data_IF_237389489390
#
_entry.id   IF_237389489390
#
_cell.length_a   1.000
_cell.length_b   1.000
_cell.length_c   1.000
_cell.angle_alpha   90.00
_cell.angle_beta   90.00
_cell.angle_gamma   90.00
#
_symmetry.space_group_name_H-M   'P 1'
#
loop_
_entity.id
_entity.type
_entity.pdbx_description
1 polymer ?
#
# COMPACT_ATOMS: atom_id res chain seq x y z
N UNK A 1 24.80 -52.83 -71.02
CA UNK A 1 23.34 -52.19 -70.12
C UNK A 1 24.23 -51.13 -69.21
N UNK A 2 24.68 -50.04 -69.27
CA UNK A 2 23.64 -49.07 -69.16
C UNK A 2 23.42 -48.30 -67.33
N UNK A 3 23.61 -47.35 -67.42
CA UNK A 3 23.65 -46.54 -65.68
C UNK A 3 23.96 -47.43 -64.46
N UNK A 4 24.19 -46.22 -63.16
CA UNK A 4 24.46 -44.81 -63.28
C UNK A 4 24.85 -44.64 -61.76
N UNK A 5 26.17 -44.36 -61.53
CA UNK A 5 26.36 -43.24 -60.40
C UNK A 5 24.65 -42.97 -59.58
N UNK A 6 24.54 -43.04 -58.66
CA UNK A 6 23.58 -41.88 -57.85
C UNK A 6 24.63 -41.63 -56.58
N UNK A 7 25.13 -40.63 -56.45
CA UNK A 7 24.87 -39.47 -55.66
C UNK A 7 23.76 -39.49 -54.46
N UNK A 8 23.43 -39.80 -53.47
CA UNK A 8 22.87 -39.51 -52.10
C UNK A 8 23.36 -37.64 -51.62
N UNK A 9 22.66 -37.12 -51.97
CA UNK A 9 23.13 -36.07 -51.07
C UNK A 9 22.58 -35.93 -49.89
N UNK A 10 23.28 -36.04 -49.08
CA UNK A 10 22.60 -35.41 -47.21
C UNK A 10 22.13 -34.44 -47.37
N UNK A 11 21.33 -33.23 -47.40
CA UNK A 11 21.13 -32.08 -46.99
C UNK A 11 21.15 -32.17 -45.46
N UNK A 12 22.11 -31.64 -44.92
CA UNK A 12 21.89 -31.37 -43.41
C UNK A 12 20.94 -30.06 -43.49
N UNK A 13 20.28 -29.96 -43.13
CA UNK A 13 19.07 -29.34 -43.44
C UNK A 13 19.25 -28.77 -41.54
N UNK A 14 20.38 -27.57 -41.34
CA UNK A 14 20.14 -26.66 -40.29
C UNK A 14 18.51 -26.14 -40.19
N UNK A 15 17.83 -26.91 -39.07
CA UNK A 15 16.58 -26.36 -38.68
C UNK A 15 16.92 -25.80 -37.57
N UNK A 16 16.85 -23.90 -37.18
CA UNK A 16 16.90 -23.27 -36.02
C UNK A 16 16.97 -24.26 -34.78
N UNK A 17 17.80 -24.63 -34.16
CA UNK A 17 17.42 -25.42 -33.52
C UNK A 17 16.89 -24.23 -31.46
N UNK A 18 16.53 -22.77 -31.74
CA UNK A 18 16.66 -22.00 -30.82
C UNK A 18 15.05 -21.62 -30.05
N UNK A 19 13.69 -22.39 -30.60
CA UNK A 19 12.80 -22.10 -30.13
C UNK A 19 12.34 -23.49 -29.69
N UNK A 20 13.03 -24.93 -29.46
CA UNK A 20 12.14 -26.11 -28.96
C UNK A 20 12.63 -26.13 -27.61
N UNK A 21 13.74 -25.41 -27.36
CA UNK A 21 14.26 -25.43 -25.48
C UNK A 21 13.56 -24.51 -24.55
N UNK A 22 13.31 -23.59 -25.34
CA UNK A 22 12.20 -22.52 -24.28
C UNK A 22 10.65 -23.40 -24.02
N UNK A 23 10.26 -24.23 -24.59
CA UNK A 23 8.79 -25.09 -24.48
C UNK A 23 8.52 -25.96 -22.85
N UNK A 24 9.91 -26.54 -22.74
CA UNK A 24 10.27 -27.65 -21.88
C UNK A 24 10.08 -27.27 -20.41
N UNK A 25 9.65 -26.37 -19.78
CA UNK A 25 9.29 -26.01 -18.63
C UNK A 25 7.98 -25.33 -18.09
N UNK A 26 7.11 -24.87 -19.36
CA UNK A 26 5.50 -24.37 -18.36
C UNK A 26 4.88 -25.83 -18.29
N UNK A 27 5.00 -25.53 -17.53
CA UNK A 27 3.78 -26.74 -16.71
C UNK A 27 2.63 -26.24 -17.23
N UNK A 28 1.69 -27.66 -17.73
CA UNK A 28 0.31 -27.78 -18.59
C UNK A 28 -0.69 -27.08 -17.82
N UNK A 29 -2.41 -26.91 -18.02
CA UNK A 29 -2.53 -26.32 -17.19
C UNK A 29 -3.43 -27.45 -16.34
N UNK A 30 -3.33 -28.41 -16.31
CA UNK A 30 -4.04 -29.56 -15.18
C UNK A 30 -2.60 -29.90 -14.41
N UNK A 31 -1.48 -29.94 -14.89
CA UNK A 31 -0.41 -30.02 -13.94
C UNK A 31 -0.30 -28.77 -13.03
N UNK A 32 -0.06 -27.72 -13.41
CA UNK A 32 -0.28 -26.92 -12.21
C UNK A 32 -1.86 -26.39 -11.56
N UNK A 33 -2.42 -27.01 -11.67
CA UNK A 33 -3.69 -27.38 -11.02
C UNK A 33 -3.92 -28.33 -9.78
N UNK A 34 -3.70 -29.09 -10.59
CA UNK A 34 -3.04 -30.66 -9.43
C UNK A 34 -1.92 -30.00 -8.30
N UNK A 35 -1.31 -29.12 -8.88
CA UNK A 35 0.27 -28.99 -7.87
C UNK A 35 -0.46 -28.17 -6.74
N UNK A 36 -1.14 -26.63 -7.27
CA UNK A 36 -1.65 -26.00 -6.67
C UNK A 36 -3.20 -27.00 -5.78
N UNK A 37 -4.03 -27.88 -5.65
CA UNK A 37 -4.63 -28.73 -4.94
C UNK A 37 -3.79 -29.38 -4.01
N UNK A 38 -2.45 -29.81 -3.98
CA UNK A 38 -2.07 -30.82 -3.47
C UNK A 38 -1.28 -30.13 -2.30
N UNK A 39 -0.97 -28.69 -2.82
CA UNK A 39 -0.23 -27.64 -2.05
C UNK A 39 -1.18 -27.23 -0.83
N UNK A 40 -2.60 -27.45 -1.39
CA UNK A 40 -3.54 -26.76 -0.40
C UNK A 40 -3.61 -28.03 0.15
N UNK A 41 -3.82 -29.21 0.24
CA UNK A 41 -3.83 -30.52 0.93
C UNK A 41 -3.38 -30.44 1.99
N UNK A 42 -1.87 -29.87 1.75
CA UNK A 42 -0.87 -30.20 3.02
C UNK A 42 -0.29 -28.57 3.86
N UNK A 43 -1.28 -27.49 3.18
CA UNK A 43 -1.70 -26.54 3.79
C UNK A 43 -2.77 -26.24 4.57
N UNK A 44 -3.45 -28.02 4.50
CA UNK A 44 -4.91 -28.32 5.53
C UNK A 44 -6.19 -27.85 5.03
N UNK A 45 -6.26 -27.81 3.96
CA UNK A 45 -7.28 -27.34 2.97
C UNK A 45 -8.07 -29.29 2.68
N UNK A 46 -9.41 -29.51 3.15
CA UNK A 46 -10.30 -30.18 2.54
C UNK A 46 -10.74 -29.98 1.12
N UNK A 47 -10.65 -31.23 0.25
CA UNK A 47 -11.25 -31.54 -0.61
C UNK A 47 -12.07 -30.61 -1.28
N UNK A 48 -13.36 -30.82 0.08
CA UNK A 48 -14.58 -30.22 -0.61
C UNK A 48 -14.77 -28.64 -0.63
N UNK A 49 -13.65 -28.33 0.47
CA UNK A 49 -13.41 -26.67 0.22
C UNK A 49 -12.79 -25.84 -0.85
N UNK A 50 -12.06 -26.89 -1.45
CA UNK A 50 -11.42 -26.30 -2.75
C UNK A 50 -11.99 -26.75 -3.59
N UNK A 51 -12.27 -25.87 -4.82
CA UNK A 51 -13.22 -25.06 -5.96
C UNK A 51 -12.06 -25.35 -6.99
N UNK A 52 -11.94 -26.39 -7.85
CA UNK A 52 -11.33 -26.15 -9.61
C UNK A 52 -12.52 -25.81 -10.64
N UNK A 53 -12.09 -24.56 -11.30
CA UNK A 53 -12.79 -23.98 -12.20
C UNK A 53 -12.52 -24.42 -13.49
N UNK A 54 -13.43 -24.25 -14.44
CA UNK A 54 -12.66 -25.23 -15.67
C UNK A 54 -11.88 -24.08 -16.42
N UNK A 55 -11.97 -22.97 -15.99
CA UNK A 55 -10.26 -22.12 -16.38
C UNK A 55 -9.36 -22.48 -15.69
N UNK A 56 -9.11 -23.45 -14.86
CA UNK A 56 -8.04 -23.65 -14.12
C UNK A 56 -7.93 -22.61 -12.64
N UNK A 57 -8.77 -21.82 -12.51
CA UNK A 57 -8.25 -21.20 -11.65
C UNK A 57 -9.03 -21.85 -10.29
N UNK A 58 -8.17 -21.93 -9.00
CA UNK A 58 -8.59 -22.82 -7.65
C UNK A 58 -8.73 -21.74 -6.76
N UNK A 59 -9.81 -21.93 -6.06
CA UNK A 59 -10.39 -21.11 -4.63
C UNK A 59 -10.65 -22.42 -3.71
N UNK A 60 -10.63 -21.66 -2.52
CA UNK A 60 -10.79 -22.11 -1.30
C UNK A 60 -11.46 -20.81 -0.51
N UNK A 61 -12.37 -21.50 0.39
CA UNK A 61 -13.27 -21.03 1.23
C UNK A 61 -14.67 -20.32 0.44
N UNK A 62 -14.78 -20.50 -0.75
CA UNK A 62 -15.87 -19.79 -1.87
C UNK A 62 -15.12 -18.49 -2.25
N UNK A 63 -14.49 -17.58 -1.51
CA UNK A 63 -14.12 -16.25 -1.88
C UNK A 63 -12.51 -16.09 -2.06
N UNK A 64 -11.25 -17.18 -1.79
CA UNK A 64 -10.15 -17.03 -1.53
C UNK A 64 -9.32 -17.49 -3.10
N UNK A 65 -8.90 -16.98 -4.57
CA UNK A 65 -7.65 -17.67 -5.05
C UNK A 65 -7.03 -18.10 -4.42
N UNK A 66 -6.10 -19.05 -5.03
CA UNK A 66 -4.81 -19.25 -4.45
C UNK A 66 -4.27 -20.00 -5.89
N UNK A 67 -3.25 -19.02 -5.96
CA UNK A 67 -2.16 -18.96 -7.06
C UNK A 67 -1.12 -20.07 -6.93
N UNK A 68 -0.20 -20.77 -8.12
CA UNK A 68 0.63 -21.60 -7.77
C UNK A 68 2.08 -21.33 -6.96
N UNK A 69 2.18 -19.85 -7.30
CA UNK A 69 3.36 -18.99 -6.31
C UNK A 69 2.64 -19.38 -4.79
N UNK A 70 1.42 -18.66 -4.76
CA UNK A 70 1.41 -18.33 -2.99
C UNK A 70 0.87 -20.28 -2.70
N UNK A 71 0.19 -21.17 -3.26
CA UNK A 71 0.40 -22.42 -2.72
C UNK A 71 1.58 -22.92 -2.42
N UNK A 72 2.63 -22.37 -3.29
CA UNK A 72 3.79 -23.30 -2.91
C UNK A 72 5.20 -22.92 -1.82
N UNK A 73 4.79 -21.11 -1.61
CA UNK A 73 4.94 -20.43 -0.50
C UNK A 73 3.89 -20.87 1.08
N UNK A 74 2.88 -21.19 1.12
CA UNK A 74 2.10 -21.61 1.83
C UNK A 74 2.59 -23.07 2.35
N UNK A 75 2.80 -24.06 1.52
CA UNK A 75 3.95 -25.05 2.42
C UNK A 75 5.15 -25.05 2.55
N UNK A 76 5.85 -24.23 2.35
CA UNK A 76 7.60 -23.65 2.16
C UNK A 76 7.36 -22.98 3.54
N UNK A 77 6.83 -22.31 3.87
CA UNK A 77 6.62 -21.48 5.31
C UNK A 77 6.32 -22.44 6.73
N UNK A 78 6.54 -23.65 6.58
CA UNK A 78 6.18 -24.79 7.17
C UNK A 78 7.70 -24.93 8.16
N UNK A 79 8.66 -24.60 7.45
CA UNK A 79 10.09 -24.55 7.90
C UNK A 79 10.41 -23.80 9.00
N UNK A 80 9.67 -22.41 9.42
CA UNK A 80 10.37 -21.49 9.94
C UNK A 80 9.42 -21.39 11.11
N UNK A 81 9.36 -21.59 12.35
CA UNK A 81 9.02 -21.18 13.75
C UNK A 81 7.44 -22.03 13.84
N UNK A 82 7.33 -23.18 15.01
CA UNK A 82 8.07 -23.56 16.47
C UNK A 82 7.28 -22.88 17.13
N UNK A 83 6.04 -23.12 17.88
CA UNK A 83 5.92 -22.58 19.43
C UNK A 83 4.31 -22.31 18.84
N UNK A 84 3.58 -23.11 19.31
CA UNK A 84 2.22 -23.33 19.42
C UNK A 84 1.79 -23.62 21.03
N UNK A 85 1.49 -22.05 22.06
CA UNK A 85 1.09 -21.96 23.21
C UNK A 85 -0.66 -22.62 23.11
N UNK A 86 -0.26 -23.54 23.85
CA UNK A 86 -2.41 -24.03 24.32
C UNK A 86 -2.68 -23.57 25.32
N UNK A 87 -3.62 -22.24 24.98
CA UNK A 87 -4.21 -21.87 26.10
C UNK A 87 -6.00 -21.80 25.86
N UNK A 88 -6.53 -23.22 26.14
CA UNK A 88 -7.58 -23.13 26.34
C UNK A 88 -8.64 -22.54 27.16
N UNK A 89 -9.04 -21.58 26.68
CA UNK A 89 -10.65 -20.26 27.31
C UNK A 89 -10.74 -19.81 26.11
N UNK A 90 -12.21 -19.89 26.23
CA UNK A 90 -13.23 -19.64 25.32
C UNK A 90 -13.47 -17.99 25.15
N UNK A 91 -13.56 -17.77 23.85
CA UNK A 91 -13.41 -16.11 23.05
C UNK A 91 -13.02 -16.46 21.57
N UNK A 92 -13.21 -15.34 20.74
CA UNK A 92 -12.42 -15.16 19.25
C UNK A 92 -10.66 -15.10 18.49
N UNK A 93 -10.89 -16.41 17.60
CA UNK A 93 -9.69 -15.87 16.73
C UNK A 93 -9.34 -15.34 15.62
N UNK A 94 -8.41 -14.78 15.27
CA UNK A 94 -8.24 -14.35 14.16
C UNK A 94 -7.23 -14.90 13.28
N UNK A 95 -7.26 -15.43 11.86
CA UNK A 95 -6.57 -16.49 10.79
C UNK A 95 -5.48 -15.49 9.74
N UNK A 96 -4.28 -16.13 9.86
CA UNK A 96 -3.82 -15.87 8.33
C UNK A 96 -3.10 -17.07 7.98
N UNK A 97 -2.93 -16.89 6.45
CA UNK A 97 -2.20 -17.62 5.55
C UNK A 97 -1.06 -17.67 6.71
N UNK A 98 0.50 -18.07 5.74
CA UNK A 98 2.00 -17.68 5.78
C UNK A 98 2.22 -16.99 5.01
N UNK A 99 1.58 -16.74 4.38
CA UNK A 99 1.86 -15.63 3.10
C UNK A 99 1.50 -14.66 3.50
N UNK A 100 2.41 -13.25 3.64
CA UNK A 100 2.07 -11.68 4.51
C UNK A 100 2.92 -10.84 3.38
N UNK A 101 2.17 -9.42 3.35
CA UNK A 101 2.76 -8.23 2.35
C UNK A 101 3.96 -8.10 3.12
N UNK A 102 5.25 -7.96 2.64
CA UNK A 102 6.39 -7.69 2.80
C UNK A 102 6.87 -6.38 3.20
N UNK A 103 7.24 -5.95 4.23
CA UNK A 103 7.88 -4.97 5.29
C UNK A 103 7.98 -3.63 4.26
N UNK A 104 8.87 -4.04 2.98
CA UNK A 104 8.96 -3.49 1.71
C UNK A 104 7.98 -2.57 1.14
N UNK A 105 6.58 -3.44 1.34
CA UNK A 105 5.52 -2.59 0.32
C UNK A 105 5.30 -1.31 1.31
N UNK A 106 5.34 0.03 1.22
CA UNK A 106 4.69 0.95 1.56
C UNK A 106 3.17 1.67 1.53
N UNK A 107 3.21 1.49 -0.25
CA UNK A 107 1.96 1.83 -0.78
C UNK A 107 1.54 1.32 -1.87
N UNK A 108 0.19 0.63 -1.04
CA UNK A 108 -0.55 -0.38 -2.31
C UNK A 108 -1.58 0.56 -2.19
N UNK A 109 -1.66 0.77 -4.02
CA UNK A 109 -2.93 1.37 -4.36
C UNK A 109 -3.86 0.52 -4.89
N UNK A 110 -5.38 0.72 -4.41
CA UNK A 110 -6.51 0.41 -4.80
C UNK A 110 -7.00 0.63 -6.07
N UNK A 111 -6.86 -0.01 -7.51
CA UNK A 111 -7.48 0.75 -8.40
C UNK A 111 -9.16 0.51 -8.34
N UNK A 112 -9.95 1.48 -8.22
CA UNK A 112 -11.56 1.91 -8.09
C UNK A 112 -11.97 2.07 -9.20
N UNK A 113 -11.41 2.22 -10.32
CA UNK A 113 -11.52 3.14 -11.59
C UNK A 113 -13.60 2.85 -12.11
N UNK A 114 -13.69 1.26 -11.84
CA UNK A 114 -14.81 0.46 -12.06
C UNK A 114 -15.69 0.96 -11.36
N UNK A 115 -15.30 1.24 -9.85
CA UNK A 115 -16.89 1.42 -8.54
C UNK A 115 -17.49 2.30 -8.21
N UNK A 116 -18.17 3.22 -8.76
CA UNK A 116 -19.28 3.95 -8.61
C UNK A 116 -20.71 3.92 -7.76
N UNK A 117 -20.87 4.97 -7.26
CA UNK A 117 -22.22 4.79 -6.32
C UNK A 117 -21.88 4.58 -5.20
N UNK A 118 -22.72 3.62 -5.04
CA UNK A 118 -22.81 2.81 -3.79
C UNK A 118 -21.52 2.00 -3.65
N UNK A 119 -20.49 1.55 -3.96
CA UNK A 119 -19.61 0.80 -3.99
C UNK A 119 -18.13 1.74 -4.00
N UNK A 120 -18.71 2.93 -4.92
CA UNK A 120 -17.47 3.67 -4.64
C UNK A 120 -17.38 4.74 -3.42
N UNK A 121 -18.35 4.49 -2.69
CA UNK A 121 -18.30 5.37 -1.22
C UNK A 121 -18.25 3.94 -0.70
N UNK A 122 -18.45 2.80 -0.77
CA UNK A 122 -17.86 1.83 0.41
C UNK A 122 -16.36 1.30 -0.09
N UNK A 123 -15.46 1.54 -0.83
CA UNK A 123 -14.54 1.06 -1.15
C UNK A 123 -13.52 2.84 -0.49
N UNK A 124 -14.30 3.75 -0.42
CA UNK A 124 -13.29 4.83 0.06
C UNK A 124 -13.56 4.55 1.64
N UNK A 125 -14.81 3.97 2.30
CA UNK A 125 -14.81 3.69 3.48
C UNK A 125 -14.31 2.67 3.91
N UNK A 126 -13.50 1.62 3.12
CA UNK A 126 -12.96 0.51 3.75
C UNK A 126 -11.51 0.91 3.39
N UNK A 127 -10.86 1.87 2.58
CA UNK A 127 -9.91 2.45 2.90
C UNK A 127 -9.20 2.69 4.22
N UNK A 128 -10.20 4.08 3.77
CA UNK A 128 -10.35 5.07 5.44
C UNK A 128 -10.25 4.08 6.71
N UNK A 129 -10.80 3.21 6.94
CA UNK A 129 -10.82 2.01 8.14
C UNK A 129 -8.99 1.19 7.89
N UNK A 130 -8.31 1.12 7.07
CA UNK A 130 -7.31 0.70 7.36
C UNK A 130 -6.04 1.47 7.47
N UNK A 131 -6.69 2.76 6.97
CA UNK A 131 -5.55 4.10 7.03
C UNK A 131 -5.90 4.54 8.62
N UNK A 132 -7.03 4.31 9.37
CA UNK A 132 -7.42 5.32 10.75
C UNK A 132 -6.17 4.13 11.68
N UNK A 133 -5.46 2.99 11.24
CA UNK A 133 -4.74 2.08 11.82
C UNK A 133 -3.42 1.90 11.96
N UNK A 134 -2.93 3.01 11.51
CA UNK A 134 -1.25 3.37 11.11
C UNK A 134 -0.46 1.92 10.76
N UNK A 135 -0.95 1.54 10.32
CA UNK A 135 -0.34 0.26 9.94
C UNK A 135 1.63 0.44 8.80
N UNK A 136 1.66 -0.48 8.57
CA UNK A 136 2.84 -0.59 8.09
C UNK A 136 3.15 0.26 6.18
N UNK A 137 2.19 0.09 6.04
CA UNK A 137 1.53 0.35 4.27
C UNK A 137 0.55 1.37 4.46
N UNK A 138 0.29 2.14 3.25
CA UNK A 138 -0.62 3.10 3.15
C UNK A 138 -1.49 2.79 2.03
N UNK A 139 -2.84 2.58 2.09
CA UNK A 139 -3.94 2.06 0.85
C UNK A 139 -4.45 3.39 0.43
N UNK A 140 -4.10 3.72 -0.64
CA UNK A 140 -4.47 4.64 -1.38
C UNK A 140 -5.40 4.31 -2.84
N UNK A 141 -6.77 4.92 -2.76
CA UNK A 141 -7.91 4.66 -3.94
C UNK A 141 -7.43 5.60 -5.13
N UNK A 142 -6.86 4.32 -6.65
CA UNK A 142 -6.62 5.19 -7.38
C UNK A 142 -7.62 4.67 -8.69
N UNK A 143 -7.64 5.65 -9.89
CA UNK A 143 -8.70 5.71 -10.41
C UNK A 143 -7.78 4.82 -12.19
N UNK A 144 -7.05 4.21 -12.00
CA UNK A 144 -6.19 3.43 -12.80
C UNK A 144 -5.10 3.93 -13.17
N UNK A 145 -4.46 4.77 -12.24
CA UNK A 145 -3.16 5.36 -12.09
C UNK A 145 -2.30 3.96 -11.16
N UNK A 146 -0.98 3.65 -11.39
CA UNK A 146 -0.21 3.25 -10.91
C UNK A 146 1.01 3.80 -10.40
N UNK A 147 1.40 4.71 -10.71
CA UNK A 147 2.18 5.82 -10.29
C UNK A 147 2.73 5.86 -8.92
N UNK A 148 3.49 5.77 -8.32
CA UNK A 148 4.02 5.97 -6.99
C UNK A 148 3.50 4.39 -6.18
N UNK A 149 3.19 3.57 -6.43
CA UNK A 149 2.80 2.59 -5.95
C UNK A 149 4.05 1.59 -6.06
N UNK A 150 3.90 0.63 -4.69
CA UNK A 150 4.58 -0.63 -4.40
C UNK A 150 3.77 -1.68 -5.17
N UNK A 151 2.63 -1.64 -4.90
CA UNK A 151 1.56 -2.76 -5.15
C UNK A 151 -0.04 -2.09 -5.26
N UNK A 152 -0.53 -3.06 -6.33
CA UNK A 152 -2.06 -2.67 -6.99
C UNK A 152 -2.76 -3.72 -6.35
N UNK A 153 -4.25 -3.36 -6.19
CA UNK A 153 -5.33 -4.07 -5.93
C UNK A 153 -6.25 -3.51 -7.17
N UNK A 154 -6.70 -4.24 -8.02
CA UNK A 154 -7.16 -4.16 -9.63
C UNK A 154 -9.11 -4.24 -8.59
N UNK A 155 -10.02 -3.29 -8.18
CA UNK A 155 -10.89 -3.59 -7.54
C UNK A 155 -12.17 -3.81 -9.03
N UNK A 156 -12.81 -5.16 -9.14
CA UNK A 156 -13.11 -5.44 -10.22
C UNK A 156 -14.98 -5.52 -10.15
N UNK A 157 -15.69 -5.55 -11.08
CA UNK A 157 -17.54 -6.35 -10.81
C UNK A 157 -17.39 -7.60 -11.18
N UNK A 158 -17.84 -8.25 -10.76
CA UNK A 158 -18.10 -9.46 -11.41
C UNK A 158 -19.87 -10.03 -11.00
N UNK A 159 -20.50 -10.99 -11.81
CA UNK A 159 -21.83 -11.38 -10.98
C UNK A 159 -22.12 -11.96 -9.84
N UNK A 160 -23.21 -11.92 -9.22
CA UNK A 160 -23.65 -12.32 -7.86
C UNK A 160 -23.52 -11.36 -6.86
N UNK A 161 -23.84 -12.30 -5.91
CA UNK A 161 -23.65 -11.53 -4.48
C UNK A 161 -22.12 -11.79 -3.87
N UNK A 162 -21.93 -10.98 -2.49
CA UNK A 162 -20.45 -11.19 -2.25
C UNK A 162 -19.08 -10.63 -2.85
N UNK A 163 -18.03 -11.14 -2.70
CA UNK A 163 -16.58 -10.80 -2.62
C UNK A 163 -16.00 -11.86 -3.28
N UNK A 164 -14.91 -11.71 -4.02
CA UNK A 164 -13.77 -13.13 -4.22
C UNK A 164 -12.70 -12.02 -4.46
N UNK A 165 -11.57 -12.65 -3.62
CA UNK A 165 -10.15 -11.88 -3.14
C UNK A 165 -8.70 -13.20 -3.80
N UNK A 166 -8.02 -13.11 -3.10
CA UNK A 166 -7.09 -14.44 -2.89
C UNK A 166 -5.82 -14.07 -1.88
N UNK A 167 -4.75 -15.08 -1.93
CA UNK A 167 -3.82 -14.30 -0.71
C UNK A 167 -2.51 -13.86 -1.55
N UNK A 168 -1.77 -12.94 -0.35
CA UNK A 168 -0.49 -12.97 -0.79
C UNK A 168 0.43 -13.62 -1.69
N UNK A 169 0.86 -13.17 -2.02
CA UNK A 169 2.64 -14.06 -2.99
C UNK A 169 3.67 -13.23 -3.07
N UNK A 170 5.11 -13.58 -2.80
CA UNK A 170 6.41 -12.88 -3.13
C UNK A 170 6.47 -11.74 -2.60
N UNK A 171 5.42 -11.73 -1.22
CA UNK A 171 5.64 -10.88 -0.65
C UNK A 171 4.70 -9.55 -0.73
N UNK A 172 3.74 -9.76 -1.88
CA UNK A 172 3.46 -8.67 -2.28
C UNK A 172 1.57 -8.63 -2.07
N UNK A 173 0.93 -8.10 -1.85
CA UNK A 173 -0.65 -8.37 -1.96
C UNK A 173 -1.15 -8.86 -2.68
N UNK A 174 -2.13 -9.82 -3.15
CA UNK A 174 -3.11 -10.38 -4.15
C UNK A 174 -3.45 -9.07 -4.94
N UNK A 175 -3.64 -9.34 -6.10
CA UNK A 175 -3.81 -8.61 -6.69
C UNK A 175 -5.14 -8.06 -7.71
N UNK A 176 -5.75 -8.51 -7.10
CA UNK A 176 -7.26 -8.34 -7.48
C UNK A 176 -8.17 -8.51 -6.38
N UNK A 177 -9.53 -7.73 -5.93
CA UNK A 177 -11.07 -7.95 -5.59
C UNK A 177 -11.99 -8.06 -6.62
N UNK A 178 -12.62 -8.90 -6.94
CA UNK A 178 -13.90 -9.09 -7.42
C UNK A 178 -15.13 -8.69 -6.41
N UNK A 179 -15.85 -7.82 -6.86
CA UNK A 179 -16.99 -7.33 -5.90
C UNK A 179 -18.61 -7.81 -6.65
N UNK A 180 -19.19 -8.87 -6.05
CA UNK A 180 -20.70 -9.05 -7.07
C UNK A 180 -21.60 -7.54 -7.11
N UNK A 181 -22.12 -7.45 -7.96
CA UNK A 181 -22.62 -6.18 -8.73
C UNK A 181 -23.65 -6.09 -7.75
N UNK A 182 -25.25 -7.45 -7.13
CA UNK A 182 -25.77 -6.95 -6.04
C UNK A 182 -25.41 -6.54 -5.01
N UNK A 183 -24.27 -6.87 -4.38
CA UNK A 183 -23.61 -6.22 -3.08
C UNK A 183 -23.94 -4.52 -2.81
N UNK A 184 -24.26 -3.49 -4.12
CA UNK A 184 -24.65 -2.40 -4.06
C UNK A 184 -26.02 -2.10 -3.51
N UNK A 185 -27.15 -3.35 -3.36
CA UNK A 185 -28.01 -3.08 -3.52
C UNK A 185 -28.22 -2.91 -1.49
N UNK A 186 -27.51 -4.10 -1.02
CA UNK A 186 -27.53 -4.00 0.52
C UNK A 186 -27.46 -2.68 1.01
N UNK A 187 -26.96 -1.60 0.16
CA UNK A 187 -26.33 -0.36 1.28
C UNK A 187 -24.69 -0.62 1.48
N UNK A 188 -24.65 0.68 1.89
CA UNK A 188 -23.28 1.21 1.45
C UNK A 188 -22.23 0.89 3.06
N UNK A 189 -22.89 0.49 4.02
CA UNK A 189 -22.39 -0.55 5.36
C UNK A 189 -22.23 -1.92 4.88
N UNK A 190 -22.69 -2.43 4.57
CA UNK A 190 -22.66 -4.53 3.75
C UNK A 190 -21.96 -4.13 2.54
N UNK A 191 -21.81 -3.12 1.81
CA UNK A 191 -20.84 -3.02 0.84
C UNK A 191 -19.60 -2.74 1.37
N UNK A 192 -19.46 -1.79 2.61
CA UNK A 192 -18.24 -1.64 2.78
C UNK A 192 -17.19 -2.86 3.15
N UNK A 193 -18.41 -3.55 4.36
CA UNK A 193 -17.98 -4.93 4.90
C UNK A 193 -17.41 -5.70 3.93
N UNK A 194 -17.91 -6.06 2.87
CA UNK A 194 -17.93 -6.81 1.62
C UNK A 194 -16.27 -6.61 0.84
N UNK A 195 -15.37 -5.37 0.78
CA UNK A 195 -14.79 -5.01 0.46
C UNK A 195 -13.96 -4.55 1.01
N UNK A 196 -14.12 -4.59 1.98
CA UNK A 196 -12.93 -4.70 3.35
C UNK A 196 -12.36 -5.79 3.95
N UNK A 197 -13.03 -6.90 3.61
CA UNK A 197 -13.52 -8.19 3.46
C UNK A 197 -11.97 -8.82 2.63
N UNK A 198 -12.74 -8.50 1.34
CA UNK A 198 -11.89 -8.74 0.29
C UNK A 198 -9.98 -8.39 0.76
N UNK A 199 -9.91 -7.27 0.66
CA UNK A 199 -9.00 -6.38 0.79
C UNK A 199 -7.79 -7.13 2.08
N UNK A 200 -8.69 -7.88 3.04
CA UNK A 200 -8.26 -8.54 4.38
C UNK A 200 -7.81 -10.09 3.63
N UNK A 201 -8.07 -10.43 3.45
CA UNK A 201 -7.80 -11.48 2.43
C UNK A 201 -6.33 -11.30 1.52
N UNK A 202 -6.36 -10.08 0.21
CA UNK A 202 -5.32 -9.56 -0.21
C UNK A 202 -4.12 -9.94 0.22
N UNK A 203 -4.35 -9.07 2.13
CA UNK A 203 -3.02 -8.94 3.07
C UNK A 203 -2.51 -10.18 3.57
N UNK A 204 -3.71 -11.20 3.12
CA UNK A 204 -3.13 -12.43 4.13
C UNK A 204 -4.27 -13.33 5.58
N UNK A 205 -5.43 -12.54 5.47
CA UNK A 205 -6.42 -12.87 6.32
C UNK A 205 -6.97 -14.02 5.78
N UNK A 206 -7.06 -14.83 7.00
CA UNK A 206 -8.63 -15.90 6.35
C UNK A 206 -10.11 -15.57 7.18
N UNK A 207 -10.51 -16.62 7.21
CA UNK A 207 -11.80 -16.54 7.70
C UNK A 207 -11.45 -16.93 9.14
N UNK A 208 -12.13 -16.01 10.31
CA UNK A 208 -12.64 -16.45 11.50
C UNK A 208 -13.03 -17.52 12.27
N UNK A 209 -13.89 -17.38 10.96
CA UNK A 209 -14.78 -19.52 11.36
C UNK A 209 -14.26 -20.06 10.63
N UNK A 210 -13.41 -20.52 9.79
CA UNK A 210 -12.75 -21.17 8.88
C UNK A 210 -12.58 -22.95 9.66
N UNK A 211 -12.72 -23.09 10.64
CA UNK A 211 -13.45 -24.34 11.57
C UNK A 211 -14.79 -24.45 11.34
N UNK A 212 -15.62 -23.57 11.06
CA UNK A 212 -17.12 -24.12 11.09
C UNK A 212 -17.95 -22.95 10.72
N UNK A 213 -17.65 -22.77 9.43
CA UNK A 213 -18.49 -21.81 8.40
C UNK A 213 -20.13 -21.62 8.61
N UNK A 214 -20.76 -22.52 9.63
CA UNK A 214 -21.73 -22.72 9.65
C UNK A 214 -21.99 -21.35 10.64
N UNK A 215 -21.26 -20.86 11.45
CA UNK A 215 -21.34 -19.90 12.48
C UNK A 215 -21.68 -18.33 11.75
N UNK A 216 -20.68 -18.30 10.73
CA UNK A 216 -21.52 -16.76 9.80
C UNK A 216 -22.73 -17.17 8.79
N UNK A 217 -22.42 -18.27 7.79
CA UNK A 217 -23.38 -18.84 7.08
C UNK A 217 -24.53 -19.35 7.24
N UNK A 218 -24.87 -19.91 8.53
CA UNK A 218 -25.67 -20.84 8.57
C UNK A 218 -25.57 -22.12 8.27
N UNK A 219 -24.80 -22.13 7.23
CA UNK A 219 -24.73 -24.28 7.13
C UNK A 219 -22.87 -23.64 6.27
N UNK A 220 -22.13 -24.96 6.20
CA UNK A 220 -21.04 -24.84 5.90
C UNK A 220 -20.01 -26.03 6.64
N UNK A 221 -18.86 -26.08 6.10
CA UNK A 221 -18.58 -26.88 6.94
C UNK A 221 -16.31 -26.80 7.30
N UNK A 222 -15.55 -26.86 7.51
CA UNK A 222 -14.39 -26.61 8.05
C UNK A 222 -13.15 -26.23 6.51
N UNK A 223 -13.14 -25.43 6.75
CA UNK A 223 -12.07 -24.84 5.41
C UNK A 223 -11.05 -25.20 5.57
N UNK A 224 -10.37 -25.94 6.38
CA UNK A 224 -8.96 -26.74 6.71
C UNK A 224 -8.37 -26.35 8.16
N UNK A 225 -7.57 -27.34 8.63
CA UNK A 225 -7.01 -27.22 9.99
C UNK A 225 -5.37 -26.98 9.66
N UNK A 226 -4.91 -26.52 9.59
CA UNK A 226 -2.82 -26.58 9.25
C UNK A 226 -2.20 -25.47 10.11
N UNK A 227 -1.19 -25.32 10.52
CA UNK A 227 -0.39 -24.24 11.21
C UNK A 227 0.16 -23.76 9.80
N UNK A 228 -0.12 -24.14 8.60
CA UNK A 228 0.99 -23.70 7.02
C UNK A 228 -0.09 -23.41 6.31
N UNK A 229 -1.36 -23.17 6.59
CA UNK A 229 -2.48 -22.43 6.01
C UNK A 229 -3.47 -21.45 6.82
N UNK A 230 -4.04 -22.04 8.43
CA UNK A 230 -4.76 -21.54 9.32
C UNK A 230 -3.79 -21.25 10.63
N UNK A 231 -2.82 -20.07 10.54
CA UNK A 231 -2.31 -19.78 11.35
C UNK A 231 -3.09 -18.37 12.59
N UNK A 232 -3.23 -18.88 14.25
CA UNK A 232 -3.71 -17.98 15.03
C UNK A 232 -2.61 -16.87 14.70
N UNK A 233 -3.32 -15.66 14.77
CA UNK A 233 -2.21 -14.58 14.82
C UNK A 233 -2.69 -14.01 16.38
N UNK A 234 -1.45 -14.22 17.35
CA UNK A 234 -1.10 -13.78 18.48
C UNK A 234 -1.62 -12.51 19.18
N UNK A 235 -2.59 -12.81 20.49
CA UNK A 235 -3.17 -11.64 21.06
C UNK A 235 -4.47 -11.37 20.57
N UNK A 236 -4.62 -12.30 19.19
CA UNK A 236 -6.72 -12.41 19.49
C UNK A 236 -6.98 -13.32 19.83
N UNK A 237 -8.66 -13.59 20.06
CA UNK A 237 -8.82 -14.99 20.99
C UNK A 237 -8.78 -15.76 20.27
N UNK A 238 -9.71 -16.76 20.47
CA UNK A 238 -9.83 -18.45 20.77
C UNK A 238 -10.73 -18.61 19.83
N UNK A 239 -12.02 -18.47 19.10
CA UNK A 239 -13.17 -19.29 18.51
C UNK A 239 -13.72 -18.00 17.40
N UNK A 240 -15.38 -18.27 16.63
CA UNK A 240 -15.86 -17.68 16.08
C UNK A 240 -17.04 -17.24 16.49
N UNK A 241 -17.62 -15.78 16.20
CA UNK A 241 -19.29 -15.91 16.03
C UNK A 241 -19.29 -15.32 15.34
N UNK A 242 -20.97 -15.12 14.75
CA UNK A 242 -21.41 -13.88 13.93
C UNK A 242 -21.50 -12.96 14.30
N UNK A 243 -20.62 -12.07 13.48
CA UNK A 243 -20.11 -10.80 13.21
C UNK A 243 -19.21 -10.34 14.37
N UNK A 244 -18.53 -11.36 14.56
CA UNK A 244 -17.18 -11.19 15.52
C UNK A 244 -16.13 -10.23 14.53
N UNK A 245 -16.15 -10.58 13.82
CA UNK A 245 -15.32 -10.07 12.92
C UNK A 245 -15.88 -9.53 11.30
N UNK A 246 -14.94 -8.99 10.65
CA UNK A 246 -15.39 -8.46 9.05
C UNK A 246 -14.68 -9.76 8.28
N UNK A 247 -13.65 -10.34 8.91
CA UNK A 247 -13.46 -11.52 8.44
C UNK A 247 -14.41 -13.20 8.94
N UNK A 248 -15.11 -12.63 9.10
CA UNK A 248 -16.36 -13.68 9.24
C UNK A 248 -16.58 -14.50 7.78
N UNK A 249 -16.60 -15.89 7.36
CA UNK A 249 -16.86 -16.05 6.19
C UNK A 249 -18.14 -15.77 5.20
N UNK A 250 -19.38 -15.48 5.88
CA UNK A 250 -20.79 -14.80 5.52
C UNK A 250 -21.12 -13.87 6.02
N UNK A 251 -20.92 -12.87 5.13
CA UNK A 251 -21.47 -11.05 5.48
C UNK A 251 -22.97 -11.57 6.03
N UNK A 252 -24.00 -10.38 6.96
CA UNK A 252 -25.32 -10.57 6.29
C UNK A 252 -26.21 -8.70 6.33
N UNK A 253 -26.86 -8.45 6.78
CA UNK A 253 -27.55 -7.44 6.60
C UNK A 253 -26.89 -6.29 7.85
N UNK A 254 -26.60 -7.06 8.55
CA UNK A 254 -26.19 -6.42 10.13
C UNK A 254 -24.41 -5.97 9.76
N UNK A 255 -24.25 -6.53 8.48
CA UNK A 255 -22.56 -6.36 8.25
C UNK A 255 -21.98 -4.77 8.22
N UNK A 256 -21.12 -4.03 8.94
CA UNK A 256 -21.16 -2.86 8.73
C UNK A 256 -19.72 -2.06 8.30
N UNK A 257 -18.80 -3.08 8.43
CA UNK A 257 -17.67 -3.13 8.01
C UNK A 257 -16.90 -2.43 8.99
N UNK A 258 -17.11 -1.94 10.23
CA UNK A 258 -16.24 -1.80 11.07
C UNK A 258 -15.72 -2.58 11.85
N UNK A 259 -14.37 -2.11 12.40
CA UNK A 259 -13.08 -3.14 12.73
C UNK A 259 -13.54 -2.92 13.78
N UNK A 260 -13.42 -4.67 13.97
CA UNK A 260 -13.89 -4.94 16.29
C UNK A 260 -12.12 -4.89 16.47
N UNK A 261 -12.44 -4.97 17.87
CA UNK A 261 -10.93 -4.93 18.50
C UNK A 261 -10.29 -6.22 18.24
N UNK A 262 -10.49 -7.30 17.87
CA UNK A 262 -10.46 -8.69 17.69
C UNK A 262 -9.09 -8.48 15.86
N UNK A 263 -10.37 -7.66 15.08
CA UNK A 263 -9.64 -7.48 13.62
C UNK A 263 -8.21 -6.27 13.82
N UNK A 264 -8.75 -5.12 14.44
CA UNK A 264 -7.39 -4.04 14.84
C UNK A 264 -6.41 -5.32 15.26
N UNK A 265 -6.20 -5.87 16.36
CA UNK A 265 -5.26 -6.65 17.15
C UNK A 265 -4.52 -7.15 16.18
N UNK A 266 -5.23 -8.49 15.40
CA UNK A 266 -4.86 -9.17 14.43
C UNK A 266 -3.93 -7.78 13.52
N UNK A 267 -4.83 -6.92 12.66
CA UNK A 267 -4.18 -6.28 11.41
C UNK A 267 -2.31 -5.39 11.97
N UNK A 268 -2.83 -5.20 13.52
CA UNK A 268 -1.11 -4.81 14.37
C UNK A 268 -0.39 -5.73 14.66
N UNK A 269 -0.84 -7.06 15.17
CA UNK A 269 0.14 -8.39 15.26
C UNK A 269 0.88 -8.20 13.76
N UNK A 270 0.33 -8.39 12.85
CA UNK A 270 0.77 -9.03 11.32
C UNK A 270 1.19 -7.26 10.62
N UNK A 271 0.98 -5.81 11.17
CA UNK A 271 1.39 -5.01 10.18
C UNK A 271 1.93 -3.71 11.42
N UNK A 272 1.61 -3.59 12.46
CA UNK A 272 1.86 -2.92 13.16
C UNK A 272 3.74 -2.87 13.06
N UNK A 273 4.30 -1.13 13.03
CA UNK A 273 5.38 -1.29 12.86
C UNK A 273 5.19 0.11 11.48
N UNK A 274 4.99 1.52 12.50
CA UNK A 274 5.13 2.92 11.71
C UNK A 274 5.59 2.51 10.07
N UNK A 275 4.15 2.95 9.31
CA UNK A 275 4.37 3.24 8.05
C UNK A 275 6.12 4.36 8.20
N UNK A 276 6.78 3.48 7.01
CA UNK A 276 8.79 4.22 7.26
C UNK A 276 7.90 5.80 7.42
N UNK A 277 8.76 6.93 8.23
CA UNK A 277 8.44 7.93 8.56
C UNK A 277 8.14 8.50 7.09
N UNK A 278 6.95 9.19 6.89
CA UNK A 278 6.24 9.85 5.51
C UNK A 278 7.81 9.58 4.49
N UNK A 279 8.08 9.37 3.49
CA UNK A 279 9.14 9.80 2.56
C UNK A 279 9.50 11.23 2.94
N UNK A 280 10.47 11.36 3.38
CA UNK A 280 10.78 12.82 4.17
C UNK A 280 10.22 13.77 2.86
N UNK A 281 9.03 14.72 3.08
CA UNK A 281 8.71 15.77 2.33
C UNK A 281 9.54 15.98 1.21
N UNK A 282 8.94 15.57 0.04
CA UNK A 282 10.06 15.35 -1.30
C UNK A 282 11.01 16.70 -0.93
N UNK A 283 12.26 16.08 -0.52
CA UNK A 283 13.41 17.25 -0.16
C UNK A 283 13.24 18.60 -0.75
N UNK A 284 12.64 19.60 -0.24
CA UNK A 284 11.57 20.71 -1.19
C UNK A 284 12.41 21.24 -2.14
N UNK A 285 11.71 20.74 -3.42
CA UNK A 285 12.55 21.01 -4.42
C UNK A 285 13.73 21.53 -4.73
N UNK A 286 15.10 21.38 -4.37
CA UNK A 286 16.23 22.00 -3.53
C UNK A 286 16.36 23.20 -4.20
N UNK A 287 15.83 24.12 -3.88
CA UNK A 287 15.38 25.90 -3.93
C UNK A 287 16.75 26.48 -3.88
N UNK A 288 17.15 27.64 -4.80
CA UNK A 288 18.19 28.42 -4.40
C UNK A 288 17.87 29.56 -3.64
N UNK A 289 16.68 29.19 -2.73
CA UNK A 289 16.11 30.23 -1.95
C UNK A 289 17.42 30.56 -0.46
N UNK A 290 17.80 31.63 -0.55
CA UNK A 290 19.10 31.71 0.58
C UNK A 290 20.67 31.16 0.68
N UNK A 291 20.66 30.34 -1.30
CA UNK A 291 21.73 29.44 -1.28
C UNK A 291 22.85 30.07 -2.41
N UNK A 292 22.30 30.93 -3.52
CA UNK A 292 22.86 31.47 -4.45
C UNK A 292 24.36 32.10 -4.09
N UNK A 293 25.03 31.58 -5.28
CA UNK A 293 26.64 31.47 -5.53
C UNK A 293 27.17 30.69 -4.66
N UNK A 294 26.85 29.83 -3.21
CA UNK A 294 27.18 29.23 -3.22
C UNK A 294 27.26 27.38 -3.26
N UNK A 295 28.52 26.85 -3.26
CA UNK A 295 28.66 25.09 -3.14
C UNK A 295 27.95 24.74 -1.86
N UNK A 296 27.33 23.25 -1.67
CA UNK A 296 27.08 22.67 -0.62
C UNK A 296 26.94 21.24 -0.87
N UNK A 297 27.84 20.83 -0.53
CA UNK A 297 28.19 18.84 -0.96
C UNK A 297 27.32 17.60 -0.30
N UNK A 298 26.39 18.89 0.46
CA UNK A 298 24.86 18.02 1.33
C UNK A 298 23.71 18.33 0.46
N UNK A 299 23.90 18.90 -0.79
CA UNK A 299 22.80 19.35 -1.44
C UNK A 299 22.67 18.43 -2.81
N UNK A 300 21.63 18.31 -2.93
CA UNK A 300 21.31 17.34 -4.31
C UNK A 300 21.81 18.13 -5.80
N UNK A 301 21.61 19.38 -5.73
CA UNK A 301 21.64 20.70 -6.44
C UNK A 301 22.60 21.66 -5.90
N UNK A 302 23.44 22.64 -6.65
CA UNK A 302 23.87 23.66 -6.53
C UNK A 302 23.45 24.52 -7.07
N UNK A 303 24.05 25.74 -6.47
CA UNK A 303 23.06 27.36 -7.02
C UNK A 303 24.74 27.79 -7.04
N UNK A 304 25.66 27.37 -6.93
CA UNK A 304 27.11 28.12 -7.24
C UNK A 304 27.06 28.46 -9.23
N UNK A 305 28.39 29.53 -9.44
CA UNK A 305 28.50 29.72 -10.59
C UNK A 305 28.65 28.33 -11.24
N UNK A 306 29.35 27.51 -11.09
CA UNK A 306 29.97 26.08 -11.44
C UNK A 306 28.98 25.21 -11.87
N UNK A 307 27.96 25.55 -11.40
CA UNK A 307 27.05 24.32 -11.54
C UNK A 307 26.34 24.25 -12.80
N UNK A 308 26.85 24.90 -13.85
CA UNK A 308 26.10 24.87 -15.20
C UNK A 308 27.28 24.09 -16.09
N UNK A 309 28.67 23.97 -15.58
CA UNK A 309 30.01 23.23 -15.89
C UNK A 309 29.59 21.65 -15.72
N UNK A 310 28.94 21.54 -14.49
CA UNK A 310 28.37 20.40 -13.92
C UNK A 310 27.52 19.31 -13.73
N UNK A 311 26.48 20.14 -14.54
CA UNK A 311 25.03 19.32 -14.57
C UNK A 311 24.40 19.36 -13.80
N UNK A 312 24.53 20.45 -12.63
CA UNK A 312 23.62 19.85 -11.30
C UNK A 312 22.86 20.93 -10.62
N UNK A 313 23.09 22.08 -11.77
CA UNK A 313 22.17 23.09 -11.36
C UNK A 313 20.96 22.81 -10.48
N UNK A 314 20.01 24.13 -9.53
CA UNK A 314 19.01 23.69 -9.30
C UNK A 314 18.23 24.46 -9.89
N UNK A 315 16.44 23.48 -10.74
CA UNK A 315 15.67 23.77 -11.50
C UNK A 315 15.43 25.23 -11.41
N UNK A 316 15.08 25.82 -9.86
CA UNK A 316 15.01 27.32 -10.04
C UNK A 316 16.42 27.92 -9.98
N UNK A 317 17.68 28.15 -9.74
CA UNK A 317 18.28 28.81 -9.89
C UNK A 317 18.32 30.03 -10.49
N UNK A 318 18.04 29.99 -11.86
CA UNK A 318 17.89 31.37 -12.95
C UNK A 318 16.38 32.03 -11.84
N UNK A 319 15.66 31.06 -11.71
CA UNK A 319 14.20 32.14 -10.77
C UNK A 319 14.81 32.95 -9.45
N UNK A 320 15.98 32.41 -8.92
CA UNK A 320 15.85 32.85 -7.63
C UNK A 320 17.30 33.26 -7.37
N UNK A 321 18.01 33.56 -7.52
CA UNK A 321 19.42 33.80 -7.85
C UNK A 321 19.77 34.93 -8.89
N UNK A 322 18.89 34.65 -10.23
CA UNK A 322 19.03 36.45 -11.06
C UNK A 322 18.23 37.26 -11.11
N UNK A 323 16.99 37.23 -10.41
CA UNK A 323 15.87 38.10 -9.47
C UNK A 323 16.83 39.04 -9.40
N UNK A 324 16.77 40.44 -10.02
CA UNK A 324 16.75 41.53 -9.51
C UNK A 324 17.05 42.04 -8.09
N UNK A 325 17.56 42.29 -7.12
CA UNK A 325 17.44 42.70 -6.27
C UNK A 325 15.90 43.41 -5.70
N UNK A 326 14.77 43.05 -4.80
CA UNK A 326 13.82 44.53 -4.92
C UNK A 326 14.44 45.90 -4.09
N UNK A 327 13.89 46.79 -4.38
CA UNK A 327 14.13 48.19 -4.14
C UNK A 327 13.70 47.80 -2.44
N UNK A 328 15.32 48.30 -2.39
CA UNK A 328 15.20 49.05 -0.38
C UNK A 328 14.40 49.55 -0.39
N UNK A 329 13.12 49.23 0.89
CA UNK A 329 12.17 49.96 1.03
C UNK A 329 13.02 51.46 1.72
N UNK A 330 12.31 52.43 1.66
CA UNK A 330 13.18 54.22 1.82
C UNK A 330 13.67 53.85 2.91
N UNK A 331 15.13 54.21 2.86
CA UNK A 331 15.98 54.37 3.90
C UNK A 331 15.20 55.07 4.98
N UNK A 332 15.14 54.66 6.47
CA UNK A 332 14.61 56.01 7.56
C UNK A 332 15.46 57.46 7.21
N UNK A 333 14.69 58.66 7.44
CA UNK A 333 15.53 59.55 7.35
C UNK A 333 16.75 59.91 8.10
N UNK A 334 17.83 59.83 8.03
CA UNK A 334 18.28 60.16 9.29
C UNK A 334 18.30 61.56 9.44
N UNK A 335 18.07 61.64 11.26
CA UNK A 335 17.61 62.89 11.61
C UNK A 335 16.03 62.82 11.72
N UNK A 336 15.30 61.50 12.32
CA UNK A 336 13.79 61.77 12.57
C UNK A 336 13.75 61.23 13.83
N UNK A 337 12.67 61.50 14.49
CA UNK A 337 12.46 60.93 15.63
C UNK A 337 10.91 59.94 15.52
N UNK A 338 10.72 59.80 14.18
CA UNK A 338 9.45 58.60 13.56
C UNK A 338 9.16 57.73 14.28
N UNK A 339 10.84 56.71 14.38
CA UNK A 339 10.89 55.43 15.04
C UNK A 339 12.11 55.48 15.82
N UNK A 340 12.36 56.65 16.83
CA UNK A 340 13.78 56.80 17.54
C UNK A 340 13.12 57.55 19.20
N UNK A 341 12.07 57.68 19.42
CA UNK A 341 11.48 58.05 20.47
C UNK A 341 12.01 57.55 21.87
N UNK A 342 13.06 58.37 22.52
CA UNK A 342 13.16 58.54 23.62
C UNK A 342 15.15 57.96 23.46
N UNK A 343 15.85 57.97 22.01
CA UNK A 343 16.98 57.35 21.98
C UNK A 343 17.58 58.57 20.75
N UNK A 344 18.58 58.66 19.97
CA UNK A 344 19.45 59.04 19.31
C UNK A 344 19.14 58.58 17.74
N UNK A 345 18.20 59.48 16.98
CA UNK A 345 18.27 59.64 15.41
C UNK A 345 19.10 60.00 14.76
N UNK A 346 20.62 59.48 14.73
CA UNK A 346 21.91 59.98 13.84
C UNK A 346 22.17 61.22 14.34
N UNK A 347 22.12 62.30 14.03
CA UNK A 347 22.53 63.69 14.09
C UNK A 347 21.76 64.84 15.40
N UNK A 348 20.76 63.82 15.69
CA UNK A 348 20.36 64.96 16.73
C UNK A 348 19.13 63.80 17.81
N UNK A 349 19.14 64.04 18.71
CA UNK A 349 18.30 63.08 20.28
C UNK A 349 16.40 63.58 20.11
N UNK A 350 16.39 62.34 20.47
CA UNK A 350 14.37 62.74 20.43
C UNK A 350 14.54 62.13 21.98
N UNK A 351 15.14 62.78 23.02
CA UNK A 351 14.82 62.01 24.33
C UNK A 351 14.19 63.19 24.95
N UNK A 352 14.03 63.53 26.30
CA UNK A 352 13.70 64.82 27.34
C UNK A 352 14.87 65.01 27.59
N UNK A 353 15.86 65.04 27.22
CA UNK A 353 17.10 65.70 27.76
C UNK A 353 17.54 66.77 26.30
N UNK A 354 17.20 66.57 24.75
CA UNK A 354 17.95 66.90 24.26
C UNK A 354 17.78 68.54 23.90
N UNK A 355 16.57 69.37 24.76
CA UNK A 355 16.39 70.55 24.67
C UNK A 355 17.70 71.15 25.83
N UNK A 356 17.90 70.87 26.33
CA UNK A 356 19.00 70.61 27.50
C UNK A 356 20.87 71.12 26.64
N UNK A 357 20.55 70.11 25.66
CA UNK A 357 21.89 69.61 24.99
C UNK A 357 21.71 70.40 23.93
N UNK A 358 20.61 71.12 23.17
CA UNK A 358 20.57 71.81 21.97
C UNK A 358 20.25 70.50 20.59
N UNK A 359 20.34 69.71 21.07
CA UNK A 359 20.58 68.81 19.96
C UNK A 359 19.10 67.85 19.61
N UNK A 360 18.28 68.57 19.37
CA UNK A 360 16.80 68.23 19.34
C UNK A 360 16.62 67.85 17.78
N UNK A 361 15.92 66.71 17.44
CA UNK A 361 15.42 66.57 15.91
C UNK A 361 14.27 67.22 16.01
N UNK A 362 13.98 67.76 14.77
CA UNK A 362 13.04 69.04 14.05
C UNK A 362 11.47 68.56 14.57
N UNK A 363 11.74 67.28 14.18
CA UNK A 363 10.38 66.45 14.66
C UNK A 363 9.81 65.52 15.74
N UNK A 364 10.75 66.23 17.36
CA UNK A 364 10.21 65.51 18.14
C UNK A 364 9.01 65.88 18.78
N UNK A 365 8.85 66.47 18.53
CA UNK A 365 7.31 67.15 19.26
C UNK A 365 5.99 66.36 18.45
N UNK A 366 6.32 66.40 16.90
CA UNK A 366 5.52 65.71 15.88
C UNK A 366 5.13 63.99 16.35
N UNK A 367 6.45 63.54 16.93
CA UNK A 367 6.73 61.92 16.85
C UNK A 367 6.43 61.12 18.61
N UNK A 368 6.53 61.95 19.85
CA UNK A 368 7.20 61.37 20.78
C UNK A 368 6.49 62.13 21.89
#
# INVERSE_FOLDING_TARGET
MNKKLLMLVVSLGACDGTEELERATALTLSERTAEIVDNLRVAGYPDEEIQVMESGEVFVGLDAEVGLEASREMIGAADRRGELRDDAEAGFRQYRTANLVSSSVRTICVNGSAFSGTLGKALDQAIANYEALDLSFEMVRTSGSSSGCDAVIEAKLTAGDGGVAGFPSGGLPYHSINIGTTVASYGTAVATHVIQHELGHCIGFRHTDYFDRSISCGTGGNEGLSDVGAILIPGTPSGAVLNGSVMNACFNAGSTGAWTSSDVTALRELYEGTAAPPPPPPAESPSCEGRCGNYDPAQACQCDDGCGDYGDCCDDQEEVCTAPAPPAGPEPAPNSCAEACGGNAGQCWCDNLCASYGDCCDDIDAHC
#
